data_IF_481548780863
#
_entry.id   IF_481548780863
#
_cell.length_a   1.000
_cell.length_b   1.000
_cell.length_c   1.000
_cell.angle_alpha   90.00
_cell.angle_beta   90.00
_cell.angle_gamma   90.00
#
_symmetry.space_group_name_H-M   'P 1'
#
loop_
_entity.id
_entity.type
_entity.pdbx_description
1 polymer ?
#
# COMPACT_ATOMS: atom_id res chain seq x y z
N UNK A 1 -9.44 17.62 -3.12
CA UNK A 1 -8.97 16.77 -3.21
C UNK A 1 -8.92 15.53 -4.26
N UNK A 2 -9.77 15.83 -5.51
CA UNK A 2 -9.95 14.88 -6.72
C UNK A 2 -8.34 15.26 -7.46
N UNK A 3 -8.06 16.92 -7.50
CA UNK A 3 -6.75 17.23 -8.33
C UNK A 3 -5.56 17.18 -7.66
N UNK A 4 -5.76 16.72 -6.01
CA UNK A 4 -4.37 16.51 -5.28
C UNK A 4 -4.41 15.10 -5.93
N UNK A 5 -5.28 14.36 -5.88
CA UNK A 5 -5.15 12.61 -5.93
C UNK A 5 -4.90 11.85 -7.48
N UNK A 6 -5.42 12.69 -8.30
CA UNK A 6 -4.76 12.52 -9.89
C UNK A 6 -3.28 13.31 -10.36
N UNK A 7 -2.80 14.41 -9.58
CA UNK A 7 -1.39 14.36 -9.70
C UNK A 7 -0.72 13.45 -8.93
N UNK A 8 -1.28 13.02 -7.84
CA UNK A 8 0.01 12.57 -7.11
C UNK A 8 -0.08 10.90 -7.16
N UNK A 9 -1.38 10.58 -8.34
CA UNK A 9 -0.91 9.64 -8.60
C UNK A 9 -0.15 9.25 -9.88
N UNK A 10 -0.05 10.04 -10.53
CA UNK A 10 0.71 10.29 -11.84
C UNK A 10 2.49 10.28 -11.56
N UNK A 11 2.71 11.28 -10.22
CA UNK A 11 4.19 11.51 -9.50
C UNK A 11 4.10 9.90 -8.56
N UNK A 12 3.38 8.95 -8.81
CA UNK A 12 3.99 7.61 -8.04
C UNK A 12 3.66 7.02 -8.93
N UNK A 13 2.97 7.20 -10.22
CA UNK A 13 3.60 6.02 -11.58
C UNK A 13 5.20 6.33 -11.86
N UNK A 14 5.01 7.92 -12.20
CA UNK A 14 6.24 8.16 -12.87
C UNK A 14 7.81 8.20 -11.70
N UNK A 15 6.92 8.06 -10.30
CA UNK A 15 8.78 7.66 -9.41
C UNK A 15 8.62 5.91 -9.37
N UNK A 16 7.86 5.13 -9.79
CA UNK A 16 8.23 3.72 -9.68
C UNK A 16 8.72 3.01 -11.15
N UNK A 17 8.00 3.96 -12.05
CA UNK A 17 8.85 3.91 -13.00
C UNK A 17 10.63 3.53 -13.42
N UNK A 18 10.56 4.93 -12.54
CA UNK A 18 11.77 5.42 -12.04
C UNK A 18 13.15 5.05 -11.04
N UNK A 19 12.46 4.24 -10.43
CA UNK A 19 12.67 4.18 -8.89
C UNK A 19 14.16 2.94 -9.20
N UNK A 20 14.32 2.43 -10.14
CA UNK A 20 15.50 1.54 -10.50
C UNK A 20 15.61 0.21 -9.19
N UNK A 21 14.30 0.23 -8.55
CA UNK A 21 14.52 -0.80 -7.58
C UNK A 21 14.91 -1.25 -6.52
N UNK A 22 15.58 0.28 -6.25
CA UNK A 22 16.63 0.36 -4.71
C UNK A 22 16.36 0.22 -3.80
N UNK A 23 14.91 0.28 -3.52
CA UNK A 23 14.53 -0.30 -2.19
C UNK A 23 14.65 -1.83 -1.84
N UNK A 24 14.38 -2.25 -2.83
CA UNK A 24 14.47 -3.73 -2.53
C UNK A 24 15.85 -4.46 -3.46
N UNK A 25 16.86 -3.82 -4.19
CA UNK A 25 17.54 -4.42 -4.52
C UNK A 25 19.03 -4.54 -3.42
N UNK A 26 19.27 -3.37 -2.87
CA UNK A 26 20.09 -2.26 -1.84
C UNK A 26 19.72 -3.07 -0.58
N UNK A 27 18.49 -3.05 -0.05
CA UNK A 27 18.16 -3.49 1.32
C UNK A 27 18.87 -5.03 2.03
N UNK A 28 18.80 -6.17 1.11
CA UNK A 28 19.43 -7.33 1.29
C UNK A 28 21.07 -7.03 0.94
N UNK A 29 21.36 -6.50 0.49
CA UNK A 29 22.57 -6.40 0.46
C UNK A 29 23.59 -5.21 1.35
N UNK A 30 23.27 -4.48 1.73
CA UNK A 30 23.37 -3.47 2.89
C UNK A 30 22.94 -4.41 4.02
N UNK A 31 22.09 -4.83 4.33
CA UNK A 31 21.73 -6.10 5.69
C UNK A 31 22.50 -7.36 5.86
N UNK A 32 23.43 -7.79 4.70
CA UNK A 32 24.46 -8.89 4.54
C UNK A 32 25.72 -8.30 5.64
N UNK A 33 26.76 -6.87 4.47
CA UNK A 33 27.54 -6.35 4.98
C UNK A 33 27.07 -5.65 6.22
N UNK A 34 26.11 -5.36 6.78
CA UNK A 34 26.13 -4.52 7.96
C UNK A 34 25.92 -5.92 9.48
N UNK A 35 25.31 -6.96 9.11
CA UNK A 35 25.11 -8.45 10.44
C UNK A 35 26.27 -8.59 9.93
N UNK A 36 27.30 -8.47 8.81
CA UNK A 36 28.94 -9.45 9.28
C UNK A 36 29.80 -8.28 9.87
N UNK A 37 29.65 -7.25 10.05
CA UNK A 37 30.29 -5.92 11.00
C UNK A 37 31.61 -5.84 9.32
N UNK A 38 31.13 -5.77 8.28
CA UNK A 38 32.41 -4.97 7.41
C UNK A 38 32.06 -3.71 6.93
N UNK A 39 32.10 -2.56 7.56
CA UNK A 39 32.25 -1.18 8.08
C UNK A 39 32.76 -1.23 6.22
N UNK A 40 34.06 -1.33 5.47
CA UNK A 40 34.78 -0.98 4.45
C UNK A 40 33.10 -1.32 3.06
N UNK A 41 32.44 -2.48 2.94
CA UNK A 41 32.14 -2.88 1.65
C UNK A 41 30.52 -2.15 2.19
N UNK A 42 30.14 -2.09 3.40
CA UNK A 42 28.68 -1.46 3.59
C UNK A 42 29.11 0.53 3.15
N UNK A 43 30.28 0.72 3.49
CA UNK A 43 30.50 2.01 3.15
C UNK A 43 30.49 2.24 1.57
N UNK A 44 31.31 1.35 0.90
CA UNK A 44 30.86 1.00 -0.25
C UNK A 44 30.20 1.03 -1.04
N UNK A 45 29.28 0.20 -0.27
CA UNK A 45 27.89 -0.32 -1.04
C UNK A 45 26.41 0.96 -0.67
N UNK A 46 27.07 1.74 0.52
CA UNK A 46 25.80 2.86 0.64
C UNK A 46 26.13 4.24 -0.71
N UNK A 47 27.58 4.25 -0.88
CA UNK A 47 28.34 4.94 -2.20
C UNK A 47 27.11 4.71 -3.34
N UNK A 48 27.40 3.25 -3.70
CA UNK A 48 27.29 2.75 -4.82
C UNK A 48 25.23 3.08 -4.76
N UNK A 49 24.71 2.50 -3.43
CA UNK A 49 23.10 3.12 -3.37
C UNK A 49 22.92 4.68 -3.81
N UNK A 50 23.41 5.27 -3.16
CA UNK A 50 23.37 6.59 -3.45
C UNK A 50 23.40 7.69 -4.86
N UNK A 51 24.73 6.65 -5.51
CA UNK A 51 25.12 7.34 -6.53
C UNK A 51 23.92 6.66 -7.71
N UNK A 52 23.42 5.52 -7.12
CA UNK A 52 22.29 4.98 -8.18
C UNK A 52 20.88 5.57 -8.12
N UNK A 53 20.79 6.43 -7.18
CA UNK A 53 19.34 6.91 -6.61
C UNK A 53 19.63 8.14 -7.15
N UNK A 54 20.83 8.78 -7.11
CA UNK A 54 20.55 9.98 -8.34
C UNK A 54 21.07 9.94 -10.11
N UNK A 55 21.10 8.61 -9.90
CA UNK A 55 20.82 8.26 -11.47
C UNK A 55 19.29 8.31 -11.75
N UNK A 56 18.65 7.62 -10.67
CA UNK A 56 17.06 7.56 -10.63
C UNK A 56 16.60 8.58 -10.46
N UNK A 57 17.51 9.53 -10.03
CA UNK A 57 16.21 11.08 -9.92
C UNK A 57 16.61 11.60 -11.01
N UNK A 58 17.46 12.02 -11.59
CA UNK A 58 17.49 11.96 -13.31
C UNK A 58 16.51 11.48 -14.30
N UNK A 59 16.81 10.04 -14.50
CA UNK A 59 15.93 9.71 -15.16
C UNK A 59 14.22 10.05 -14.85
N UNK A 60 14.14 9.91 -13.47
CA UNK A 60 12.42 10.19 -12.95
C UNK A 60 11.97 11.41 -13.56
N UNK A 61 13.35 12.48 -13.52
CA UNK A 61 13.48 13.88 -14.02
C UNK A 61 12.73 14.10 -15.70
N UNK A 62 14.06 13.51 -15.77
CA UNK A 62 13.64 13.01 -17.56
C UNK A 62 12.00 12.73 -17.89
N UNK A 63 12.19 11.52 -17.27
CA UNK A 63 10.74 10.22 -17.83
C UNK A 63 9.39 11.28 -17.21
N UNK A 64 9.29 11.76 -16.02
CA UNK A 64 8.17 12.97 -16.02
C UNK A 64 7.76 14.13 -16.83
N UNK A 65 9.22 14.47 -17.49
CA UNK A 65 9.08 15.71 -18.09
C UNK A 65 8.41 14.86 -19.87
N UNK A 66 9.04 14.25 -20.39
CA UNK A 66 8.34 13.93 -21.44
C UNK A 66 7.79 13.00 -21.49
N UNK A 67 6.74 12.63 -20.64
CA UNK A 67 5.27 11.76 -20.52
C UNK A 67 4.38 12.41 -20.30
N UNK A 68 4.64 13.63 -19.82
CA UNK A 68 3.37 14.89 -19.05
C UNK A 68 2.75 15.54 -20.04
N UNK A 69 2.72 15.35 -21.56
CA UNK A 69 1.76 15.80 -22.51
C UNK A 69 0.76 14.45 -22.55
N UNK A 70 2.02 13.37 -22.66
CA UNK A 70 0.57 12.11 -22.49
C UNK A 70 -0.08 11.68 -21.40
N UNK A 71 0.00 12.08 -20.06
CA UNK A 71 -0.74 12.13 -18.84
C UNK A 71 -1.67 13.08 -19.26
N UNK A 72 -1.13 14.18 -19.33
CA UNK A 72 -2.38 14.94 -19.68
C UNK A 72 -3.53 15.03 -20.44
N UNK A 73 -3.17 14.50 -21.63
CA UNK A 73 -4.30 14.10 -22.48
C UNK A 73 -4.88 13.01 -21.79
N UNK A 74 -4.42 11.83 -21.37
CA UNK A 74 -5.05 10.85 -20.60
C UNK A 74 -6.07 11.33 -19.24
N UNK A 75 -5.44 12.03 -18.48
CA UNK A 75 -6.40 12.66 -17.62
C UNK A 75 -7.09 13.73 -17.43
N UNK A 76 -7.12 14.60 -18.56
CA UNK A 76 -7.99 15.36 -18.66
C UNK A 76 -8.76 15.94 -19.66
N UNK A 77 -10.05 16.20 -20.18
CA UNK A 77 -10.85 16.26 -21.15
C UNK A 77 -10.51 17.86 -21.37
N UNK A 78 -10.42 18.53 -20.58
CA UNK A 78 -10.81 19.98 -20.88
C UNK A 78 -8.60 20.82 -20.38
N UNK A 79 -8.49 21.69 -20.63
CA UNK A 79 -7.52 22.38 -20.26
C UNK A 79 -5.99 22.04 -20.32
N UNK A 80 -5.17 22.16 -20.31
CA UNK A 80 -3.46 22.08 -20.70
C UNK A 80 -3.00 22.10 -19.39
N UNK A 81 -2.74 20.70 -18.63
CA UNK A 81 -1.92 20.38 -17.42
C UNK A 81 -0.97 20.29 -17.53
N UNK A 82 -0.13 19.94 -18.41
CA UNK A 82 0.80 19.53 -18.92
C UNK A 82 2.34 20.31 -18.13
N UNK A 83 2.16 21.65 -17.88
CA UNK A 83 3.16 21.94 -17.49
C UNK A 83 3.14 21.92 -15.22
N UNK A 84 2.05 21.52 -15.04
CA UNK A 84 1.70 20.58 -13.51
C UNK A 84 2.33 19.99 -13.72
N UNK A 85 1.87 18.71 -14.46
CA UNK A 85 3.23 17.36 -14.55
C UNK A 85 4.71 17.30 -14.51
N UNK A 86 4.72 18.39 -15.83
CA UNK A 86 6.42 18.16 -15.56
C UNK A 86 6.89 19.17 -14.71
N UNK A 87 5.91 20.14 -13.43
CA UNK A 87 6.88 20.41 -12.55
C UNK A 87 6.70 18.69 -11.01
N UNK A 88 5.72 18.20 -11.16
CA UNK A 88 6.09 16.96 -10.61
C UNK A 88 7.27 15.91 -10.62
N UNK A 89 7.91 16.72 -11.89
CA UNK A 89 9.50 16.10 -11.99
C UNK A 89 10.39 16.13 -10.77
N UNK A 90 10.41 17.68 -10.51
CA UNK A 90 11.44 17.68 -9.19
C UNK A 90 10.79 16.88 -8.05
N UNK A 91 9.65 16.17 -7.40
CA UNK A 91 8.96 15.76 -6.69
C UNK A 91 9.37 14.26 -7.31
N UNK A 92 9.57 13.93 -8.21
CA UNK A 92 10.20 12.64 -8.49
C UNK A 92 11.36 12.46 -8.35
N UNK A 93 11.61 13.41 -8.21
CA UNK A 93 13.53 13.70 -8.76
C UNK A 93 14.07 13.01 -7.04
N UNK A 94 13.55 13.93 -5.95
CA UNK A 94 13.76 14.04 -4.61
C UNK A 94 13.08 12.91 -4.30
N UNK A 95 11.88 12.01 -4.41
CA UNK A 95 11.52 10.72 -4.00
C UNK A 95 12.24 9.87 -4.36
N UNK A 96 13.45 9.97 -5.13
CA UNK A 96 14.32 8.51 -5.20
C UNK A 96 15.50 8.44 -4.78
N UNK A 97 15.49 10.37 -4.45
CA UNK A 97 17.18 10.24 -3.45
C UNK A 97 16.94 9.60 -2.63
N UNK A 98 16.05 10.27 -1.65
CA UNK A 98 14.88 10.15 -0.21
C UNK A 98 14.67 8.34 -0.22
N UNK A 99 14.31 7.58 -0.97
CA UNK A 99 14.15 6.32 -1.51
C UNK A 99 15.49 5.58 -1.01
N UNK A 100 16.60 5.97 -1.58
CA UNK A 100 17.57 5.28 -1.59
C UNK A 100 18.16 5.47 -0.23
N UNK A 101 18.39 6.81 0.86
CA UNK A 101 18.63 6.78 2.13
C UNK A 101 17.62 6.04 3.17
N UNK A 102 16.35 5.76 2.48
CA UNK A 102 15.36 5.15 3.67
C UNK A 102 16.14 3.37 3.59
N UNK A 103 16.16 3.49 2.04
CA UNK A 103 17.13 1.66 2.30
C UNK A 103 18.05 1.92 3.24
N UNK A 104 18.81 2.49 3.09
CA UNK A 104 20.06 2.70 4.02
C UNK A 104 19.86 2.39 5.08
N UNK A 105 19.01 3.60 5.81
CA UNK A 105 18.18 3.57 7.28
C UNK A 105 17.70 2.25 7.54
N UNK A 106 16.99 1.41 6.76
CA UNK A 106 16.16 -0.24 6.80
C UNK A 106 16.87 -1.05 6.91
N UNK A 107 18.14 -0.69 5.93
CA UNK A 107 18.98 -2.12 6.03
C UNK A 107 20.16 -2.09 7.31
N UNK A 108 20.60 -1.24 7.85
CA UNK A 108 21.24 -0.58 8.72
C UNK A 108 20.03 -0.73 10.40
N UNK A 109 19.14 -1.22 10.47
CA UNK A 109 17.86 -1.27 11.59
C UNK A 109 17.74 0.06 12.02
N UNK A 110 18.18 1.06 11.49
CA UNK A 110 17.67 2.38 12.50
C UNK A 110 16.21 2.77 11.99
N UNK A 111 15.48 1.97 12.54
CA UNK A 111 13.89 1.42 12.97
C UNK A 111 13.30 3.14 13.53
N UNK A 112 14.16 3.60 14.73
CA UNK A 112 14.01 4.55 15.51
C UNK A 112 14.17 5.88 14.55
N UNK A 113 15.06 6.05 13.55
CA UNK A 113 15.40 7.66 13.09
C UNK A 113 14.24 7.04 12.06
N UNK A 114 13.81 6.00 11.17
CA UNK A 114 12.90 6.02 10.32
C UNK A 114 11.86 6.40 11.12
N UNK A 115 11.37 6.28 12.00
CA UNK A 115 9.71 6.69 12.57
C UNK A 115 9.89 8.05 12.84
N UNK A 116 11.31 8.72 13.74
CA UNK A 116 10.93 10.68 13.47
C UNK A 116 11.03 11.22 12.74
N UNK A 117 11.60 10.10 10.99
CA UNK A 117 11.44 11.20 10.03
C UNK A 117 9.84 11.01 9.11
N UNK A 118 9.36 9.85 9.61
CA UNK A 118 8.09 9.92 9.01
C UNK A 118 7.14 10.83 9.97
N UNK A 119 7.39 11.03 11.18
CA UNK A 119 7.32 12.00 12.20
C UNK A 119 6.74 13.53 11.67
N UNK A 120 8.00 13.58 11.47
CA UNK A 120 8.69 15.29 11.72
C UNK A 120 8.57 15.84 10.33
N UNK A 121 8.77 15.12 9.21
CA UNK A 121 8.04 14.71 7.73
C UNK A 121 6.68 15.22 7.43
N UNK A 122 5.92 14.58 8.25
CA UNK A 122 4.56 14.54 8.02
C UNK A 122 3.99 16.03 8.90
N UNK A 123 3.92 16.42 10.16
CA UNK A 123 3.98 17.29 10.57
C UNK A 123 5.05 18.49 9.51
N UNK A 124 5.97 18.82 9.84
CA UNK A 124 6.27 19.96 8.81
C UNK A 124 5.37 19.99 7.23
N UNK A 125 4.97 19.16 6.72
CA UNK A 125 4.10 18.84 5.15
C UNK A 125 2.96 18.90 5.97
N UNK A 126 2.24 18.83 6.84
CA UNK A 126 0.87 19.35 7.41
C UNK A 126 0.90 20.78 6.81
N UNK A 127 1.81 21.50 8.08
CA UNK A 127 1.60 22.73 8.16
C UNK A 127 2.12 23.72 6.88
N UNK A 128 2.79 22.88 6.02
CA UNK A 128 3.18 23.36 4.99
C UNK A 128 1.69 23.67 3.96
N UNK A 129 1.27 21.98 3.76
CA UNK A 129 0.24 22.43 2.63
C UNK A 129 -1.18 22.92 3.35
N UNK A 130 -1.19 23.23 4.63
CA UNK A 130 -2.21 24.14 5.23
C UNK A 130 -2.26 25.84 4.76
N UNK A 131 -0.91 25.66 5.00
CA UNK A 131 -0.84 27.07 4.29
C UNK A 131 -0.59 27.50 2.68
N UNK A 132 -0.37 26.42 1.83
CA UNK A 132 -0.05 26.49 0.53
C UNK A 132 -2.17 26.54 0.10
N UNK A 133 -2.65 26.16 0.62
CA UNK A 133 -3.85 25.61 0.03
C UNK A 133 -4.95 26.91 0.73
N UNK A 134 -4.71 27.36 1.94
CA UNK A 134 -5.33 28.95 2.74
C UNK A 134 -4.79 29.54 1.73
N UNK A 135 -3.83 30.17 0.94
CA UNK A 135 -2.98 30.83 0.47
C UNK A 135 -3.51 31.59 -1.10
N UNK A 136 -3.32 29.91 -1.78
CA UNK A 136 -3.51 29.52 -3.43
C UNK A 136 -4.15 28.05 -3.77
N UNK A 137 -5.42 28.26 -2.84
CA UNK A 137 -5.98 27.43 -3.43
C UNK A 137 -6.14 26.49 -4.21
N UNK A 138 -6.35 26.07 -4.98
CA UNK A 138 -6.24 25.26 -6.25
C UNK A 138 -4.98 25.18 -6.59
N UNK A 139 -4.44 26.25 -7.12
CA UNK A 139 -3.07 26.80 -7.83
C UNK A 139 -1.74 26.20 -6.47
N UNK A 140 -1.72 26.32 -5.49
CA UNK A 140 -1.51 25.71 -4.15
C UNK A 140 -1.22 23.94 -4.05
N UNK A 141 -2.05 23.17 -5.04
CA UNK A 141 -1.76 21.87 -5.00
C UNK A 141 -0.24 21.05 -5.28
N UNK A 142 -0.16 21.69 -6.70
CA UNK A 142 1.39 20.59 -7.22
C UNK A 142 2.30 21.51 -6.39
N UNK A 143 2.57 23.00 -5.78
CA UNK A 143 3.43 23.33 -5.02
C UNK A 143 3.50 22.37 -3.51
N UNK A 144 2.17 22.35 -3.01
CA UNK A 144 2.50 21.21 -2.10
C UNK A 144 2.73 20.30 -1.95
N UNK A 145 2.64 19.11 -2.94
CA UNK A 145 2.98 17.88 -3.41
C UNK A 145 4.86 17.94 -3.71
N UNK A 146 5.08 19.09 -4.15
CA UNK A 146 6.40 19.24 -4.98
C UNK A 146 7.44 19.32 -2.82
N UNK A 147 6.75 20.53 -2.82
CA UNK A 147 7.40 20.81 -0.92
C UNK A 147 7.29 19.60 -0.47
N UNK A 148 6.39 19.00 -0.08
CA UNK A 148 6.04 17.81 0.83
C UNK A 148 7.11 16.71 0.43
N UNK A 149 7.38 16.63 -1.17
CA UNK A 149 8.67 15.54 -1.27
C UNK A 149 10.14 16.13 -0.91
N UNK A 150 9.96 17.47 -0.74
CA UNK A 150 11.27 18.26 -0.75
C UNK A 150 11.44 17.84 0.63
N UNK A 151 10.82 18.34 1.82
CA UNK A 151 10.95 18.06 2.97
C UNK A 151 10.82 16.88 3.44
N UNK A 152 10.55 15.58 3.09
CA UNK A 152 10.55 14.15 2.97
C UNK A 152 12.09 14.01 2.57
N UNK A 153 12.58 14.45 1.50
CA UNK A 153 13.95 14.03 1.49
C UNK A 153 14.73 14.95 2.45
N UNK A 154 14.38 15.92 2.76
CA UNK A 154 15.73 16.92 3.27
C UNK A 154 16.16 16.08 4.97
N UNK A 155 14.62 16.20 5.38
CA UNK A 155 14.36 14.99 6.92
C UNK A 155 15.42 13.82 6.31
N UNK A 156 15.12 12.82 5.64
CA UNK A 156 15.45 11.39 5.44
C UNK A 156 17.27 12.01 5.85
N UNK A 157 17.74 12.88 4.47
CA UNK A 157 18.97 13.10 4.31
C UNK A 157 19.55 13.50 5.95
N UNK A 158 18.87 14.45 6.48
CA UNK A 158 19.34 15.15 7.84
C UNK A 158 19.53 13.85 8.66
N UNK A 159 18.88 12.68 8.93
CA UNK A 159 18.98 11.80 9.15
C UNK A 159 20.59 10.61 9.42
N UNK A 160 19.62 10.67 7.76
CA UNK A 160 20.72 9.58 7.27
C UNK A 160 22.23 10.03 7.38
N UNK A 161 22.48 11.22 7.11
CA UNK A 161 23.78 11.68 6.70
C UNK A 161 24.74 11.65 8.60
N UNK A 162 23.94 11.88 9.41
CA UNK A 162 23.98 12.06 10.68
C UNK A 162 24.96 10.73 11.02
N UNK A 163 24.44 9.50 10.76
CA UNK A 163 24.96 7.89 10.90
C UNK A 163 25.73 7.78 9.63
N UNK A 164 25.86 8.25 8.18
CA UNK A 164 26.81 7.70 7.15
C UNK A 164 26.92 9.09 6.39
N UNK A 165 27.59 9.67 7.03
CA UNK A 165 28.52 10.91 6.12
C UNK A 165 28.50 11.18 5.03
N UNK A 166 28.06 12.17 3.85
CA UNK A 166 27.70 12.05 2.76
C UNK A 166 29.72 11.95 2.23
N UNK A 167 29.29 11.00 1.25
CA UNK A 167 30.82 10.44 0.44
C UNK A 167 30.12 10.40 -0.57
N UNK A 168 30.63 10.44 -2.06
CA UNK A 168 30.31 10.33 -3.34
C UNK A 168 31.62 9.70 -3.93
N UNK A 169 31.67 8.79 -4.75
CA UNK A 169 32.88 8.48 -5.55
C UNK A 169 32.39 7.53 -6.68
N UNK A 170 32.49 8.60 -7.98
CA UNK A 170 32.16 8.11 -9.40
C UNK A 170 33.11 7.40 -10.03
N UNK A 171 32.88 5.75 -9.87
CA UNK A 171 34.09 4.52 -10.32
C UNK A 171 32.97 3.60 -11.09
N UNK A 172 33.58 3.07 -11.94
CA UNK A 172 33.52 2.54 -13.38
C UNK A 172 33.06 1.13 -11.97
N UNK A 173 33.80 0.63 -10.66
CA UNK A 173 33.25 -0.87 -9.59
C UNK A 173 32.23 -0.43 -9.57
N UNK A 174 31.27 1.13 -8.91
CA UNK A 174 30.06 1.41 -8.08
C UNK A 174 28.68 1.41 -9.62
N UNK A 175 29.37 1.59 -10.77
CA UNK A 175 28.43 1.24 -11.83
C UNK A 175 28.14 -0.17 -11.60
N UNK A 176 29.11 -0.78 -12.04
CA UNK A 176 28.91 -2.29 -12.41
C UNK A 176 28.04 -3.23 -11.09
N UNK A 177 28.34 -2.92 -10.05
CA UNK A 177 27.85 -3.34 -8.66
C UNK A 177 26.19 -2.95 -8.28
N UNK A 178 25.89 -1.79 -9.09
CA UNK A 178 24.83 -1.17 -8.62
C UNK A 178 23.49 -1.57 -10.09
N UNK A 179 24.54 -2.16 -11.11
CA UNK A 179 23.73 -2.67 -12.05
C UNK A 179 23.25 -3.85 -12.06
N UNK A 180 24.46 -4.55 -11.16
CA UNK A 180 23.68 -5.97 -10.47
C UNK A 180 22.47 -5.76 -9.25
N UNK A 181 22.29 -4.60 -8.91
CA UNK A 181 21.29 -4.54 -7.62
C UNK A 181 20.33 -4.19 -8.51
N UNK A 182 20.02 -3.59 -9.46
CA UNK A 182 18.99 -2.93 -10.11
C UNK A 182 18.49 -4.56 -10.97
N UNK A 183 19.09 -5.50 -11.40
CA UNK A 183 18.87 -6.95 -12.13
C UNK A 183 17.80 -7.55 -11.01
N UNK A 184 18.33 -7.10 -9.93
CA UNK A 184 18.01 -8.19 -8.63
C UNK A 184 16.22 -7.14 -8.29
N UNK A 185 16.33 -6.53 -8.77
CA UNK A 185 14.95 -5.36 -8.47
C UNK A 185 13.92 -5.19 -9.49
N UNK A 186 14.27 -5.89 -10.88
CA UNK A 186 13.40 -5.92 -12.07
C UNK A 186 12.08 -6.19 -11.90
N UNK A 187 11.27 -7.23 -11.15
CA UNK A 187 10.28 -8.04 -11.04
C UNK A 187 9.56 -6.98 -10.17
N UNK A 188 9.91 -6.93 -8.95
CA UNK A 188 9.46 -5.37 -8.31
C UNK A 188 9.01 -4.58 -8.57
N UNK A 189 10.10 -3.55 -9.20
CA UNK A 189 9.51 -2.60 -10.53
C UNK A 189 8.71 -2.47 -11.33
N UNK A 190 8.74 -3.80 -12.00
CA UNK A 190 7.84 -3.84 -13.25
C UNK A 190 6.22 -3.96 -12.29
N UNK A 191 6.06 -4.77 -11.26
CA UNK A 191 4.47 -4.58 -10.61
C UNK A 191 4.14 -3.82 -10.20
N UNK A 192 5.17 -3.16 -9.31
CA UNK A 192 4.81 -1.60 -8.72
C UNK A 192 4.62 -0.46 -9.76
N UNK A 193 5.36 -0.59 -10.70
CA UNK A 193 4.39 0.17 -12.06
C UNK A 193 3.45 0.03 -12.75
N UNK A 194 2.87 -1.42 -13.07
CA UNK A 194 1.70 -1.69 -13.18
C UNK A 194 0.68 -1.60 -12.22
N UNK A 195 0.75 -1.64 -10.48
CA UNK A 195 -0.06 -1.12 -10.04
C UNK A 195 -0.35 0.48 -10.04
N UNK A 196 1.03 1.17 -10.12
CA UNK A 196 0.73 2.68 -10.31
C UNK A 196 0.08 3.17 -11.35
N UNK A 197 0.39 2.27 -12.12
CA UNK A 197 0.10 2.74 -13.66
C UNK A 197 -1.85 2.61 -13.76
N UNK A 198 -1.98 1.34 -13.15
CA UNK A 198 -3.48 0.95 -12.58
C UNK A 198 -4.16 1.91 -12.19
N UNK A 199 -3.99 2.39 -11.19
CA UNK A 199 -4.05 3.53 -9.94
C UNK A 199 -4.61 4.94 -10.77
N UNK A 200 -3.65 5.36 -11.10
CA UNK A 200 -3.39 6.67 -12.23
C UNK A 200 -4.50 6.42 -13.58
N UNK A 201 -4.66 5.38 -13.92
CA UNK A 201 -5.69 5.11 -15.15
C UNK A 201 -6.81 5.31 -14.69
N UNK A 202 -7.25 4.12 -13.62
CA UNK A 202 -8.89 4.58 -12.71
C UNK A 202 -8.83 5.94 -12.00
N UNK A 203 -8.54 6.44 -11.46
CA UNK A 203 -8.29 8.17 -11.45
C UNK A 203 -8.68 9.32 -12.67
N UNK A 204 -7.35 8.87 -13.45
CA UNK A 204 -7.53 9.86 -14.82
C UNK A 204 -9.44 9.40 -15.15
N UNK A 205 -9.42 8.28 -15.74
CA UNK A 205 -10.51 7.50 -15.97
C UNK A 205 -11.73 8.65 -15.34
N UNK A 206 -11.96 8.42 -14.26
CA UNK A 206 -13.01 8.74 -13.47
C UNK A 206 -12.86 10.52 -13.28
N UNK A 207 -11.88 11.03 -13.68
CA UNK A 207 -11.92 12.41 -14.00
C UNK A 207 -12.43 12.93 -15.37
N UNK A 208 -12.33 12.10 -16.50
CA UNK A 208 -12.63 12.61 -17.90
C UNK A 208 -14.14 12.18 -17.80
N UNK A 209 -15.02 11.14 -16.90
CA UNK A 209 -16.34 11.07 -16.95
C UNK A 209 -16.93 11.20 -15.92
N UNK A 210 -17.02 11.62 -14.46
CA UNK A 210 -17.58 12.19 -14.07
C UNK A 210 -16.62 13.30 -13.18
N UNK A 211 -15.33 14.05 -13.55
CA UNK A 211 -14.69 15.36 -12.83
C UNK A 211 -14.35 14.88 -11.38
N UNK A 212 -13.60 16.03 -11.24
CA UNK A 212 -13.05 16.15 -9.80
C UNK A 212 -13.10 15.50 -8.83
N UNK A 213 -14.82 15.67 -8.94
CA UNK A 213 -15.50 15.19 -7.72
C UNK A 213 -14.77 13.47 -7.16
N UNK A 214 -15.35 12.73 -8.47
CA UNK A 214 -15.66 11.45 -8.56
C UNK A 214 -14.45 11.09 -8.14
N UNK A 215 -13.34 11.61 -8.63
CA UNK A 215 -11.78 11.09 -8.17
C UNK A 215 -11.73 11.41 -6.69
N UNK A 216 -12.35 12.61 -6.44
CA UNK A 216 -12.10 12.50 -4.79
C UNK A 216 -12.98 11.70 -3.87
N UNK A 217 -13.98 11.19 -4.33
CA UNK A 217 -14.91 10.64 -3.89
C UNK A 217 -14.26 8.84 -3.95
N UNK A 218 -13.93 8.28 -4.26
CA UNK A 218 -13.07 7.26 -4.85
C UNK A 218 -11.58 7.64 -4.44
N UNK A 219 -10.67 8.56 -4.29
CA UNK A 219 -9.73 8.01 -3.42
C UNK A 219 -10.09 8.31 -1.92
N UNK A 220 -10.81 8.91 -1.63
CA UNK A 220 -11.11 8.89 -0.21
C UNK A 220 -11.78 8.09 0.27
N UNK A 221 -12.73 7.53 -0.40
CA UNK A 221 -13.41 6.16 0.10
C UNK A 221 -12.69 4.89 0.03
N UNK A 222 -11.46 4.83 -0.71
CA UNK A 222 -10.52 3.65 -1.26
C UNK A 222 -9.29 3.83 0.00
N UNK A 223 -8.87 5.38 0.73
CA UNK A 223 -8.07 5.72 1.07
C UNK A 223 -8.45 4.91 2.92
N UNK A 224 -9.66 5.37 3.04
CA UNK A 224 -10.28 5.21 4.63
C UNK A 224 -10.33 3.31 4.71
N UNK A 225 -11.14 2.62 3.18
CA UNK A 225 -11.20 1.08 3.24
C UNK A 225 -10.35 0.27 2.65
N UNK A 226 -9.07 0.46 2.01
CA UNK A 226 -8.23 -0.20 1.52
C UNK A 226 -6.97 0.46 2.19
N UNK A 227 -6.83 1.95 2.30
CA UNK A 227 -5.19 1.94 2.43
C UNK A 227 -5.15 1.51 4.32
N UNK A 228 -5.81 2.83 4.82
CA UNK A 228 -5.93 2.81 6.37
C UNK A 228 -6.25 1.35 6.52
N UNK A 229 -6.98 0.17 6.49
CA UNK A 229 -7.15 -1.02 6.79
C UNK A 229 -5.87 -2.59 6.47
N UNK A 230 -5.62 -1.92 5.05
CA UNK A 230 -4.60 -2.27 4.85
C UNK A 230 -3.16 -2.29 5.71
N UNK A 231 -2.69 -1.16 6.31
CA UNK A 231 -1.54 -0.86 6.93
C UNK A 231 -1.53 -1.93 8.52
N UNK A 232 -2.77 -2.27 8.64
CA UNK A 232 -2.68 -3.38 10.01
C UNK A 232 -2.29 -4.74 9.85
N UNK A 233 -2.89 -4.95 8.40
CA UNK A 233 -2.38 -5.91 7.28
C UNK A 233 -0.96 -5.83 7.39
N UNK A 234 -0.10 -4.93 6.50
CA UNK A 234 1.09 -4.42 6.76
C UNK A 234 1.79 -4.85 7.69
N UNK A 235 1.81 -4.31 8.85
CA UNK A 235 2.23 -4.78 10.07
C UNK A 235 2.52 -6.22 10.81
N UNK A 236 1.51 -7.05 10.08
CA UNK A 236 1.35 -8.53 10.24
C UNK A 236 2.69 -8.89 9.45
N UNK A 237 2.90 -8.33 8.22
CA UNK A 237 3.70 -9.29 7.29
C UNK A 237 5.43 -8.92 7.73
N UNK A 238 5.60 -7.97 8.55
CA UNK A 238 6.56 -8.03 9.02
C UNK A 238 7.44 -9.30 9.83
N UNK A 239 6.70 -9.67 10.51
CA UNK A 239 7.16 -10.73 11.20
C UNK A 239 6.66 -12.12 10.52
N UNK A 240 5.67 -12.40 9.52
CA UNK A 240 5.47 -13.12 9.24
C UNK A 240 6.67 -13.98 7.64
N UNK A 241 6.90 -12.77 7.05
CA UNK A 241 7.18 -12.86 5.80
C UNK A 241 9.07 -13.80 5.94
N UNK A 242 9.40 -13.07 7.25
CA UNK A 242 10.97 -13.84 7.41
C UNK A 242 10.42 -15.12 7.84
N UNK A 243 9.74 -15.29 8.76
CA UNK A 243 8.97 -16.94 9.00
C UNK A 243 8.40 -17.84 8.19
N UNK A 244 8.12 -17.75 7.43
CA UNK A 244 7.19 -18.19 5.90
C UNK A 244 8.74 -18.76 5.53
N UNK A 245 9.95 -17.69 5.19
CA UNK A 245 11.21 -17.82 4.29
C UNK A 245 11.75 -18.70 4.98
N UNK A 246 12.16 -18.84 6.15
CA UNK A 246 12.67 -20.34 6.91
C UNK A 246 12.34 -21.48 6.51
N UNK A 247 10.70 -21.86 6.08
CA UNK A 247 10.35 -23.12 5.91
C UNK A 247 9.75 -23.16 4.57
N UNK A 248 10.13 -22.05 3.69
CA UNK A 248 9.53 -22.04 2.54
C UNK A 248 9.89 -23.31 1.44
N UNK A 249 10.69 -24.14 1.79
CA UNK A 249 11.37 -25.37 0.91
C UNK A 249 9.78 -26.60 1.72
N UNK A 250 9.99 -26.50 2.59
CA UNK A 250 9.47 -27.86 3.21
C UNK A 250 7.53 -27.34 2.78
N UNK A 251 6.83 -28.45 2.15
CA UNK A 251 5.00 -28.14 1.90
C UNK A 251 4.41 -28.24 3.30
N UNK A 252 4.86 -29.16 4.34
CA UNK A 252 3.87 -28.71 5.71
C UNK A 252 4.42 -27.79 6.31
N UNK A 253 5.70 -27.75 6.47
CA UNK A 253 5.64 -26.77 7.96
C UNK A 253 5.27 -25.19 6.96
N UNK A 254 5.43 -24.68 5.54
CA UNK A 254 4.63 -23.96 4.92
C UNK A 254 3.25 -23.56 5.13
N UNK A 255 2.72 -24.96 5.22
CA UNK A 255 0.65 -24.70 4.62
C UNK A 255 0.72 -24.65 6.53
N UNK A 256 1.25 -24.99 7.31
CA UNK A 256 1.02 -24.70 8.89
C UNK A 256 1.56 -23.36 9.42
N UNK A 257 2.41 -22.48 8.71
CA UNK A 257 2.58 -21.20 8.53
C UNK A 257 1.46 -20.43 7.92
N UNK A 258 1.22 -20.40 6.82
CA UNK A 258 0.07 -19.66 6.15
C UNK A 258 -0.67 -20.05 6.81
N UNK A 259 -1.10 -21.18 7.23
CA UNK A 259 -2.40 -21.65 7.55
C UNK A 259 -2.54 -20.79 9.05
N UNK A 260 -1.58 -20.62 9.77
CA UNK A 260 -1.70 -20.09 11.37
C UNK A 260 -1.63 -18.69 11.22
N UNK A 261 -1.05 -18.24 9.90
CA UNK A 261 -1.29 -16.78 9.95
C UNK A 261 -2.48 -15.71 9.02
N UNK A 262 -3.23 -16.94 8.31
CA UNK A 262 -4.72 -16.58 7.99
C UNK A 262 -5.19 -16.18 8.76
N UNK A 263 -5.21 -17.68 9.70
CA UNK A 263 -6.13 -17.82 10.80
C UNK A 263 -6.17 -16.59 11.87
N UNK A 264 -4.93 -16.20 12.54
CA UNK A 264 -4.94 -15.14 13.11
C UNK A 264 -4.78 -13.91 12.64
N UNK A 265 -4.67 -13.32 11.48
CA UNK A 265 -5.11 -11.80 10.52
C UNK A 265 -6.46 -11.87 10.41
N UNK A 266 -7.48 -13.26 9.90
CA UNK A 266 -8.63 -13.22 9.82
C UNK A 266 -9.53 -12.98 11.35
N UNK A 267 -8.76 -13.33 12.41
CA UNK A 267 -9.67 -13.09 13.63
C UNK A 267 -9.46 -11.94 14.62
N UNK A 268 -8.23 -11.63 13.99
CA UNK A 268 -7.85 -10.08 14.71
C UNK A 268 -8.54 -8.89 13.49
N UNK A 269 -8.76 -8.85 12.32
CA UNK A 269 -8.93 -8.42 11.38
C UNK A 269 -10.24 -7.85 11.36
N UNK A 270 -11.17 -8.99 11.14
CA UNK A 270 -12.62 -9.25 11.28
C UNK A 270 -13.65 -8.15 11.98
N UNK A 271 -13.14 -7.77 12.92
CA UNK A 271 -13.83 -7.10 14.45
C UNK A 271 -13.62 -5.52 13.99
N UNK A 272 -12.59 -5.60 13.41
CA UNK A 272 -12.12 -4.00 13.06
C UNK A 272 -12.86 -3.85 11.60
N UNK A 273 -12.53 -4.91 10.58
CA UNK A 273 -13.74 -4.17 9.61
C UNK A 273 -15.24 -4.10 9.65
N UNK A 274 -15.77 -5.11 10.28
CA UNK A 274 -17.17 -4.70 11.24
C UNK A 274 -17.04 -3.20 11.71
N UNK A 275 -16.40 -2.78 12.85
CA UNK A 275 -16.42 -1.56 13.48
C UNK A 275 -16.37 -0.55 12.61
N UNK A 276 -15.29 -0.78 11.27
CA UNK A 276 -14.80 0.11 9.98
C UNK A 276 -16.34 0.47 9.47
N UNK A 277 -16.79 -0.60 8.92
CA UNK A 277 -18.02 -0.74 8.08
C UNK A 277 -19.10 0.11 8.96
N UNK A 278 -19.80 0.04 10.20
CA UNK A 278 -20.24 0.55 11.33
C UNK A 278 -20.04 2.10 11.19
N UNK A 279 -19.13 2.57 11.34
CA UNK A 279 -18.82 3.63 11.74
C UNK A 279 -18.38 4.69 10.06
N UNK A 280 -18.29 4.48 8.71
CA UNK A 280 -18.20 4.99 7.74
C UNK A 280 -19.35 6.08 8.07
N UNK A 281 -20.72 6.38 8.32
CA UNK A 281 -21.79 7.06 8.41
C UNK A 281 -21.03 8.37 9.28
N UNK A 282 -20.20 8.12 10.27
CA UNK A 282 -19.59 9.54 11.15
C UNK A 282 -18.14 9.60 10.87
N UNK A 283 -17.47 8.47 10.04
CA UNK A 283 -15.78 8.78 10.03
C UNK A 283 -15.80 9.41 9.05
N UNK A 284 -16.34 9.29 7.88
CA UNK A 284 -16.54 9.98 6.58
C UNK A 284 -16.68 11.76 6.65
N UNK A 285 -17.86 12.36 7.18
CA UNK A 285 -18.03 13.43 7.41
C UNK A 285 -17.14 13.91 8.56
N UNK A 286 -16.96 13.44 9.73
CA UNK A 286 -16.10 13.70 10.45
C UNK A 286 -14.64 14.27 9.70
N UNK A 287 -13.83 13.35 9.24
CA UNK A 287 -12.48 12.92 8.51
C UNK A 287 -12.22 14.32 7.49
N UNK A 288 -13.50 14.70 6.49
CA UNK A 288 -13.38 15.15 5.60
C UNK A 288 -14.45 16.14 5.28
N UNK A 289 -16.30 16.22 4.46
CA UNK A 289 -16.86 17.16 5.15
C UNK A 289 -18.39 16.55 4.85
N UNK A 290 -19.18 16.95 4.95
CA UNK A 290 -20.48 16.31 4.59
C UNK A 290 -20.96 16.42 3.80
N UNK A 291 -19.99 17.07 2.40
CA UNK A 291 -20.19 16.56 1.02
C UNK A 291 -19.39 15.27 0.24
N UNK A 292 -19.11 14.80 1.55
CA UNK A 292 -18.34 13.09 1.03
C UNK A 292 -19.34 12.12 1.63
N UNK A 293 -20.93 12.50 2.32
CA UNK A 293 -21.28 11.88 2.67
C UNK A 293 -22.19 10.70 1.25
N UNK A 294 -22.04 11.23 0.13
CA UNK A 294 -22.58 9.93 -1.23
C UNK A 294 -21.53 8.69 -1.28
N UNK A 295 -20.42 8.57 -0.95
CA UNK A 295 -19.89 7.83 -0.80
C UNK A 295 -20.02 6.59 0.13
N UNK A 296 -20.41 7.09 1.48
CA UNK A 296 -20.43 6.41 2.55
C UNK A 296 -20.98 4.98 2.03
N UNK A 297 -21.67 4.42 1.26
CA UNK A 297 -21.97 3.29 0.68
C UNK A 297 -21.38 2.29 -0.20
N UNK A 298 -20.43 3.51 -0.86
CA UNK A 298 -18.71 2.71 -1.53
C UNK A 298 -17.85 2.27 -0.79
N UNK A 299 -17.54 3.13 0.33
CA UNK A 299 -16.71 3.07 0.97
C UNK A 299 -17.34 1.39 2.05
N UNK A 300 -18.49 1.20 2.41
CA UNK A 300 -18.86 0.66 3.24
C UNK A 300 -18.75 -1.05 2.38
N UNK A 301 -19.11 -0.87 1.02
CA UNK A 301 -19.03 -1.91 0.28
C UNK A 301 -17.42 -2.19 0.37
N UNK A 302 -16.91 -1.57 -0.32
CA UNK A 302 -15.02 -1.39 -0.56
C UNK A 302 -14.60 -2.53 0.44
N UNK A 303 -15.06 -1.99 1.67
CA UNK A 303 -14.35 -2.70 3.19
C UNK A 303 -14.52 -4.38 3.13
N UNK A 304 -15.61 -4.65 2.10
CA UNK A 304 -15.72 -6.43 2.56
C UNK A 304 -14.84 -6.94 1.23
N UNK A 305 -13.65 -6.05 0.55
CA UNK A 305 -12.69 -6.55 -0.06
C UNK A 305 -11.69 -7.04 0.87
N UNK A 306 -11.45 -6.54 1.82
CA UNK A 306 -10.43 -6.81 2.92
C UNK A 306 -10.65 -7.68 3.86
N UNK A 307 -11.51 -8.42 3.73
CA UNK A 307 -12.40 -9.88 4.18
C UNK A 307 -10.95 -10.78 2.99
N UNK A 308 -11.37 -10.88 1.64
CA UNK A 308 -10.52 -11.73 0.96
C UNK A 308 -8.77 -10.73 1.21
N UNK A 309 -8.78 -9.88 1.08
CA UNK A 309 -7.11 -9.59 0.94
C UNK A 309 -5.95 -10.07 2.20
N UNK A 310 -7.09 -9.94 3.61
CA UNK A 310 -6.84 -10.73 4.51
C UNK A 310 -6.26 -12.38 4.09
N UNK A 311 -6.94 -13.07 3.48
CA UNK A 311 -7.48 -14.58 3.18
C UNK A 311 -6.13 -14.50 1.93
N UNK A 312 -6.23 -13.54 1.21
CA UNK A 312 -5.07 -13.95 -0.03
C UNK A 312 -3.53 -13.58 0.09
N UNK A 313 -3.72 -12.74 0.97
CA UNK A 313 -2.12 -11.98 1.33
C UNK A 313 -1.04 -13.06 1.94
N UNK A 314 -1.40 -13.69 3.13
CA UNK A 314 -0.36 -14.65 3.60
C UNK A 314 -0.13 -16.01 2.49
N UNK A 315 -1.19 -16.56 1.58
CA UNK A 315 -0.68 -17.59 0.58
C UNK A 315 -0.09 -16.48 -0.71
N UNK A 316 -0.37 -15.56 -0.99
CA UNK A 316 0.82 -14.85 -2.02
C UNK A 316 2.04 -15.22 -1.77
N UNK A 317 2.54 -14.62 -0.34
CA UNK A 317 3.99 -14.22 0.20
C UNK A 317 4.81 -16.03 -0.25
N UNK A 318 4.20 -17.34 -0.52
CA UNK A 318 4.84 -18.15 -0.96
C UNK A 318 5.46 -18.05 -1.95
N UNK A 319 4.96 -17.32 -3.16
CA UNK A 319 6.12 -17.11 -4.35
C UNK A 319 6.88 -16.40 -4.23
N UNK A 320 6.89 -15.38 -3.25
CA UNK A 320 7.91 -14.65 -2.63
C UNK A 320 9.28 -15.34 -1.89
N UNK A 321 8.65 -16.18 -0.90
CA UNK A 321 9.35 -17.13 0.05
C UNK A 321 10.34 -17.83 -0.60
N UNK A 322 9.67 -18.45 -1.59
CA UNK A 322 10.61 -19.38 -3.01
C UNK A 322 10.98 -18.83 -4.16
N UNK A 323 11.65 -17.41 -4.17
CA UNK A 323 11.98 -16.10 -4.76
C UNK A 323 11.66 -16.81 -6.01
N UNK A 324 9.84 -16.95 -6.55
CA UNK A 324 9.46 -16.84 -8.01
C UNK A 324 8.77 -15.66 -8.55
N UNK A 325 9.90 -15.01 -8.25
CA UNK A 325 9.26 -13.25 -8.44
C UNK A 325 8.56 -13.11 -9.61
N UNK A 326 8.61 -14.03 -10.91
CA UNK A 326 7.83 -14.13 -12.20
C UNK A 326 6.56 -13.83 -11.89
N UNK A 327 6.39 -15.37 -11.02
CA UNK A 327 4.72 -15.35 -10.66
C UNK A 327 3.88 -14.79 -9.93
N UNK A 328 5.03 -14.71 -8.91
CA UNK A 328 4.32 -12.88 -8.26
C UNK A 328 4.39 -12.06 -9.05
N UNK A 329 4.88 -11.51 -9.91
CA UNK A 329 4.88 -10.23 -10.77
C UNK A 329 3.40 -10.49 -12.26
N UNK A 330 3.17 -11.95 -12.71
CA UNK A 330 2.31 -12.12 -13.23
C UNK A 330 0.27 -12.61 -12.16
N UNK A 331 0.83 -12.82 -11.30
CA UNK A 331 -0.76 -12.73 -10.35
C UNK A 331 -0.68 -11.40 -10.05
N UNK A 332 -0.21 -10.04 -9.88
CA UNK A 332 -0.14 -9.09 -9.15
C UNK A 332 -0.84 -8.07 -10.71
N UNK A 333 0.05 -8.59 -11.76
CA UNK A 333 -0.33 -7.79 -13.35
C UNK A 333 -1.91 -8.00 -13.32
N UNK A 334 -2.24 -9.61 -13.23
CA UNK A 334 -3.68 -10.17 -13.53
C UNK A 334 -4.80 -9.58 -12.62
N UNK A 335 -5.08 -8.91 -11.42
CA UNK A 335 -5.46 -8.42 -10.29
C UNK A 335 -5.17 -7.50 -10.94
N UNK A 336 -4.38 -6.26 -10.94
CA UNK A 336 -4.88 -4.89 -11.42
C UNK A 336 -5.35 -4.68 -12.84
N UNK A 337 -5.15 -5.68 -13.75
CA UNK A 337 -5.84 -5.48 -14.92
C UNK A 337 -7.43 -6.06 -14.86
N UNK A 338 -7.95 -7.35 -14.01
CA UNK A 338 -9.07 -6.89 -13.10
C UNK A 338 -9.88 -6.20 -12.34
N UNK A 339 -8.95 -4.88 -11.84
CA UNK A 339 -9.12 -4.52 -11.15
C UNK A 339 -9.58 -3.25 -12.11
N UNK A 340 -9.28 -2.91 -13.35
CA UNK A 340 -9.58 -1.94 -13.68
C UNK A 340 -10.37 -2.20 -15.11
N UNK A 341 -10.51 -3.20 -15.22
CA UNK A 341 -11.75 -3.77 -16.01
C UNK A 341 -12.80 -3.78 -14.96
N UNK A 342 -12.83 -4.31 -13.80
CA UNK A 342 -13.87 -3.95 -12.85
C UNK A 342 -14.45 -2.78 -12.74
N UNK A 343 -13.90 -1.66 -12.21
CA UNK A 343 -13.90 -0.59 -11.95
C UNK A 343 -14.37 0.48 -12.98
N UNK A 344 -13.78 0.13 -14.34
CA UNK A 344 -14.33 0.83 -15.73
C UNK A 344 -16.22 0.25 -16.01
N UNK A 345 -16.49 -0.95 -15.68
CA UNK A 345 -17.85 -1.75 -15.50
C UNK A 345 -18.36 -1.02 -14.70
N UNK A 346 -17.77 -1.31 -13.63
CA UNK A 346 -18.90 -0.56 -12.19
C UNK A 346 -19.02 0.90 -12.45
N UNK A 347 -18.28 1.69 -12.78
CA UNK A 347 -18.59 2.90 -12.63
C UNK A 347 -19.49 3.28 -13.93
N UNK A 348 -19.57 2.33 -15.03
CA UNK A 348 -19.98 2.67 -16.05
C UNK A 348 -21.94 2.67 -15.59
N UNK A 349 -21.92 1.40 -14.69
CA UNK A 349 -23.68 0.69 -14.84
C UNK A 349 -24.05 1.57 -13.40
N UNK A 350 -23.24 1.81 -12.30
CA UNK A 350 -23.47 2.39 -11.28
C UNK A 350 -22.61 3.48 -10.41
N UNK A 351 -22.15 4.63 -11.31
CA UNK A 351 -21.44 5.61 -10.88
C UNK A 351 -20.11 5.04 -9.99
N UNK A 352 -20.23 6.02 -8.93
CA UNK A 352 -19.57 5.82 -7.74
C UNK A 352 -19.56 4.52 -7.06
N UNK A 353 -20.90 4.26 -6.96
CA UNK A 353 -20.64 3.18 -5.76
C UNK A 353 -20.37 2.01 -6.45
N UNK A 354 -20.47 1.56 -7.45
CA UNK A 354 -20.04 0.79 -8.63
C UNK A 354 -18.72 0.46 -8.37
N UNK A 355 -17.67 1.25 -8.61
CA UNK A 355 -16.36 1.25 -7.71
C UNK A 355 -15.88 0.75 -6.62
N UNK A 356 -16.95 0.79 -5.56
CA UNK A 356 -16.83 -0.29 -4.64
C UNK A 356 -16.86 -1.41 -4.79
N UNK A 357 -18.29 -1.68 -5.63
CA UNK A 357 -18.56 -3.18 -5.86
C UNK A 357 -17.19 -4.10 -6.23
N UNK A 358 -17.10 -3.17 -7.46
CA UNK A 358 -15.28 -3.53 -8.21
C UNK A 358 -14.25 -3.89 -7.84
N UNK A 359 -13.75 -3.12 -6.76
CA UNK A 359 -12.69 -3.15 -5.73
C UNK A 359 -13.28 -4.77 -5.34
N UNK A 360 -14.46 -5.20 -4.70
CA UNK A 360 -14.46 -6.13 -4.15
C UNK A 360 -14.49 -7.61 -5.20
N UNK A 361 -15.54 -7.22 -5.94
CA UNK A 361 -14.53 -8.33 -7.61
C UNK A 361 -13.18 -8.40 -7.43
N UNK A 362 -12.52 -7.66 -8.02
CA UNK A 362 -11.66 -7.80 -8.18
C UNK A 362 -10.63 -8.85 -6.90
N UNK A 363 -10.99 -8.23 -5.40
CA UNK A 363 -9.97 -8.97 -4.45
C UNK A 363 -11.06 -10.26 -4.43
N UNK A 364 -11.71 -10.77 -4.91
CA UNK A 364 -12.62 -11.94 -5.18
C UNK A 364 -11.48 -12.94 -6.33
N UNK A 365 -11.76 -12.26 -7.22
CA UNK A 365 -10.74 -12.82 -8.10
C UNK A 365 -9.45 -12.99 -8.14
N UNK A 366 -8.65 -12.23 -7.82
CA UNK A 366 -7.41 -12.24 -6.38
C UNK A 366 -6.97 -13.30 -5.81
N UNK A 367 -8.21 -13.41 -4.45
CA UNK A 367 -8.23 -14.56 -3.98
C UNK A 367 -8.16 -16.04 -4.33
N UNK A 368 -9.32 -16.27 -5.47
CA UNK A 368 -9.25 -17.47 -6.10
C UNK A 368 -8.15 -17.88 -6.87
N UNK A 369 -7.47 -16.74 -7.78
CA UNK A 369 -6.58 -17.04 -8.68
C UNK A 369 -5.23 -17.70 -7.63
N UNK A 370 -4.72 -16.86 -6.89
CA UNK A 370 -3.82 -16.85 -6.09
C UNK A 370 -4.17 -18.22 -5.31
N UNK A 371 -5.29 -18.54 -4.27
CA UNK A 371 -5.68 -19.72 -4.03
C UNK A 371 -5.49 -20.98 -4.84
N UNK A 372 -5.61 -21.03 -6.47
CA UNK A 372 -5.69 -21.99 -7.34
C UNK A 372 -4.14 -22.25 -7.88
N UNK A 373 -3.83 -20.99 -7.72
CA UNK A 373 -1.97 -21.14 -8.16
C UNK A 373 -1.25 -21.87 -6.95
N UNK A 374 -1.21 -21.80 -5.49
CA UNK A 374 -0.51 -21.84 -4.59
C UNK A 374 -0.90 -23.44 -4.33
N UNK A 375 -2.36 -23.60 -5.09
CA UNK A 375 -2.64 -25.20 -4.96
C UNK A 375 -1.88 -25.73 -5.41
N UNK A 376 -2.11 -25.84 -6.75
CA UNK A 376 -1.63 -26.46 -7.43
C UNK A 376 -0.02 -26.74 -7.97
N UNK A 377 0.25 -25.10 -8.00
CA UNK A 377 2.10 -25.01 -7.90
C UNK A 377 2.98 -26.01 -6.34
N UNK A 378 2.43 -25.15 -5.09
CA UNK A 378 3.20 -25.41 -3.84
C UNK A 378 2.20 -26.17 -2.94
N UNK A 379 1.04 -26.78 -3.52
CA UNK A 379 0.69 -28.31 -2.77
C UNK A 379 -0.16 -27.17 -1.37
N UNK A 380 -0.58 -26.47 -1.37
CA UNK A 380 -1.49 -25.29 -0.36
C UNK A 380 -2.52 -26.07 -0.06
N UNK A 381 -2.80 -26.62 0.64
CA UNK A 381 -4.38 -26.40 1.48
C UNK A 381 -4.40 -26.17 2.36
N UNK A 382 -5.29 -25.20 2.39
CA UNK A 382 -6.34 -24.59 3.51
C UNK A 382 -7.43 -25.37 4.42
N UNK A 383 -7.06 -24.82 5.24
CA UNK A 383 -7.95 -26.23 6.63
C UNK A 383 -9.03 -25.62 6.64
N UNK A 384 -10.19 -26.83 7.15
CA UNK A 384 -11.96 -26.48 7.19
C UNK A 384 -11.73 -25.71 8.23
N UNK A 385 -11.15 -25.31 9.16
CA UNK A 385 -10.64 -24.38 10.28
C UNK A 385 -10.76 -23.11 9.60
N UNK A 386 -10.10 -22.87 8.58
CA UNK A 386 -9.97 -21.13 8.42
C UNK A 386 -10.97 -21.01 7.25
N UNK A 387 -11.86 -22.17 6.94
CA UNK A 387 -13.24 -21.69 5.63
C UNK A 387 -14.26 -21.71 6.71
N UNK A 388 -14.44 -22.37 8.06
CA UNK A 388 -15.54 -22.08 8.94
C UNK A 388 -15.09 -20.33 9.00
N UNK A 389 -13.86 -19.95 9.67
CA UNK A 389 -14.18 -18.55 10.41
C UNK A 389 -13.94 -17.74 9.61
N UNK A 390 -13.78 -18.14 8.10
CA UNK A 390 -13.71 -17.38 7.08
C UNK A 390 -15.62 -16.83 6.65
N UNK A 391 -15.92 -18.06 6.75
CA UNK A 391 -17.83 -18.11 6.50
C UNK A 391 -18.42 -17.06 7.20
N UNK A 392 -18.06 -17.65 9.10
CA UNK A 392 -18.45 -17.09 9.94
C UNK A 392 -18.06 -15.17 9.69
N UNK A 393 -17.13 -14.44 9.53
CA UNK A 393 -16.77 -13.42 9.67
C UNK A 393 -17.08 -12.79 8.84
N UNK A 394 -17.15 -13.53 7.48
CA UNK A 394 -17.38 -12.72 5.89
C UNK A 394 -19.15 -12.76 5.90
N UNK A 395 -19.94 -13.74 6.51
CA UNK A 395 -20.72 -13.51 6.89
C UNK A 395 -21.38 -12.19 7.84
N UNK A 396 -20.81 -11.99 8.57
CA UNK A 396 -21.12 -11.13 9.65
C UNK A 396 -21.10 -9.86 9.01
N UNK A 397 -19.48 -9.39 8.11
CA UNK A 397 -18.86 -8.69 7.59
C UNK A 397 -20.39 -8.17 6.53
N UNK A 398 -20.95 -9.04 5.37
CA UNK A 398 -21.63 -8.92 4.41
C UNK A 398 -23.06 -8.10 5.20
N UNK A 399 -23.29 -9.09 6.24
CA UNK A 399 -24.70 -8.83 7.10
C UNK A 399 -24.69 -7.04 7.62
N UNK A 400 -23.41 -6.93 8.05
CA UNK A 400 -23.09 -5.49 8.37
C UNK A 400 -23.51 -4.27 7.32
N UNK A 401 -23.31 -4.94 6.31
CA UNK A 401 -23.02 -4.22 5.36
C UNK A 401 -24.62 -3.98 4.65
N UNK A 402 -25.09 -5.31 5.09
CA UNK A 402 -26.78 -5.08 4.39
C UNK A 402 -27.77 -4.78 5.01
N UNK A 403 -27.34 -4.08 6.62
CA UNK A 403 -28.09 -3.62 7.33
C UNK A 403 -27.70 -2.26 6.94
N UNK A 404 -26.33 -1.44 6.72
CA UNK A 404 -26.33 -0.33 6.28
C UNK A 404 -27.43 0.00 5.36
N UNK A 405 -27.47 -0.84 4.38
CA UNK A 405 -28.87 -0.46 3.55
C UNK A 405 -30.37 -0.15 3.46
N UNK A 406 -30.40 -1.09 4.62
CA UNK A 406 -31.85 -1.19 5.15
C UNK A 406 -32.14 -0.32 6.02
N UNK A 407 -31.29 -0.03 6.83
CA UNK A 407 -31.54 0.21 8.35
C UNK A 407 -30.77 1.72 8.71
N UNK A 408 -31.73 3.04 9.49
CA UNK A 408 -31.12 4.14 10.08
C UNK A 408 -32.12 4.62 11.08
N UNK A 409 -31.26 5.61 11.47
CA UNK A 409 -31.35 6.07 12.56
C UNK A 409 -30.92 4.94 13.63
N UNK A 410 -31.19 4.85 15.42
CA UNK A 410 -31.16 3.94 16.17
C UNK A 410 -30.94 2.73 16.17
N UNK A 411 -32.42 1.98 15.19
CA UNK A 411 -31.79 0.99 14.52
C UNK A 411 -30.48 0.20 14.17
N UNK A 412 -30.35 1.08 12.93
CA UNK A 412 -28.66 1.35 12.80
C UNK A 412 -27.66 0.77 13.52
N UNK A 413 -27.59 1.28 14.71
CA UNK A 413 -26.47 1.40 15.30
C UNK A 413 -26.50 0.68 16.84
N UNK A 414 -27.73 -0.09 16.85
CA UNK A 414 -28.16 -1.50 17.20
C UNK A 414 -27.58 -2.37 16.52
N UNK A 415 -27.99 -2.32 15.77
CA UNK A 415 -27.92 -3.67 15.02
C UNK A 415 -26.11 -3.82 14.79
N UNK A 416 -25.57 -2.57 13.98
CA UNK A 416 -23.89 -2.86 13.41
C UNK A 416 -23.61 -3.05 15.00
N UNK A 417 -23.83 -2.61 16.46
CA UNK A 417 -23.12 -2.75 17.60
C UNK A 417 -23.20 -4.13 18.03
N UNK A 418 -24.51 -4.70 17.98
CA UNK A 418 -24.45 -6.07 18.11
C UNK A 418 -23.93 -7.11 16.95
N UNK A 419 -23.59 -6.71 15.79
CA UNK A 419 -23.00 -7.54 14.86
C UNK A 419 -21.43 -7.44 15.41
N UNK A 420 -20.91 -6.56 15.33
CA UNK A 420 -19.82 -6.14 15.79
C UNK A 420 -19.29 -6.82 17.31
N UNK A 421 -20.07 -6.44 18.00
CA UNK A 421 -20.36 -7.28 19.46
C UNK A 421 -19.69 -9.06 19.36
N UNK A 422 -20.61 -9.50 18.25
CA UNK A 422 -20.58 -11.29 17.40
C UNK A 422 -19.53 -11.58 17.02
N UNK A 423 -18.95 -10.43 16.37
CA UNK A 423 -17.77 -10.85 15.44
C UNK A 423 -16.30 -10.64 16.93
N UNK A 424 -16.38 -9.62 17.77
CA UNK A 424 -15.50 -9.61 18.52
C UNK A 424 -15.33 -10.66 19.31
N UNK A 425 -16.55 -10.91 20.15
CA UNK A 425 -16.77 -12.24 21.20
C UNK A 425 -16.60 -13.22 20.26
N UNK A 426 -16.92 -13.88 19.23
CA UNK A 426 -16.23 -15.24 18.27
C UNK A 426 -14.58 -15.18 18.48
N UNK A 427 -14.12 -13.88 17.49
CA UNK A 427 -12.53 -13.88 17.48
C UNK A 427 -11.88 -14.15 18.88
N UNK A 428 -12.36 -13.17 19.86
CA UNK A 428 -11.25 -13.34 21.08
C UNK A 428 -11.52 -14.44 21.70
N UNK A 429 -12.57 -15.32 21.77
CA UNK A 429 -12.85 -17.22 22.42
C UNK A 429 -12.42 -17.98 21.76
N UNK A 430 -12.02 -17.60 20.43
CA UNK A 430 -11.18 -18.91 19.33
C UNK A 430 -9.94 -18.40 19.64
N UNK A 431 -9.45 -16.62 19.65
CA UNK A 431 -8.22 -16.32 19.74
C UNK A 431 -7.36 -17.17 21.72
N UNK A 432 -8.95 -16.48 22.62
CA UNK A 432 -8.21 -17.33 23.65
C UNK A 432 -7.87 -18.91 23.98
N UNK A 433 -9.04 -19.74 22.99
CA UNK A 433 -8.44 -21.10 23.41
C UNK A 433 -7.40 -21.49 22.38
N UNK A 434 -6.52 -20.67 21.26
CA UNK A 434 -5.68 -20.69 20.84
C UNK A 434 -4.25 -20.43 21.17
N UNK A 435 -4.22 -19.34 21.94
CA UNK A 435 -3.49 -18.99 22.23
C UNK A 435 -3.09 -18.62 23.83
N UNK A 436 -2.14 -19.09 24.39
CA UNK A 436 -1.94 -18.95 25.91
C UNK A 436 -1.70 -17.16 26.40
N UNK A 437 -2.08 -16.53 25.02
CA UNK A 437 -2.17 -14.90 25.13
C UNK A 437 -2.95 -14.53 26.63
N UNK A 438 -3.27 -14.85 27.01
CA UNK A 438 -4.38 -14.91 28.51
C UNK A 438 -2.72 -14.58 29.54
N UNK A 439 -2.53 -16.07 29.32
CA UNK A 439 -1.14 -16.15 30.89
C UNK A 439 0.28 -14.99 30.06
N UNK A 440 0.02 -14.94 29.04
CA UNK A 440 1.44 -13.53 28.88
C UNK A 440 1.12 -12.49 29.03
N UNK A 441 -0.24 -11.91 28.88
CA UNK A 441 -0.87 -10.72 29.16
C UNK A 441 -0.67 -10.19 30.83
N UNK A 442 -1.41 -11.29 31.52
CA UNK A 442 -1.27 -12.42 32.94
C UNK A 442 0.20 -11.37 33.96
N UNK A 443 0.95 -12.22 32.74
CA UNK A 443 2.67 -12.53 33.38
C UNK A 443 3.14 -11.15 33.28
N UNK A 444 2.62 -10.13 32.14
CA UNK A 444 3.39 -9.09 32.01
C UNK A 444 2.42 -7.61 32.68
N UNK A 445 1.32 -7.83 33.59
CA UNK A 445 0.59 -6.69 34.18
C UNK A 445 0.58 -7.58 35.61
N UNK A 446 1.07 -8.24 36.32
CA UNK A 446 1.94 -9.22 37.23
C UNK A 446 3.21 -8.79 37.95
#
# INVERSE_FOLDING_TARGET
MGLSALMTSAQNFAAQCTSLGISFGAVPRLSEYYEHDDDDQLSFFIQVTRLWSLIAAMLGCIFCVLVSPLINGLSFAWGNHTLHYAMLAVSVAVMAIAGGETAILKATRRLGALAKIQVCSALISVCVSIALYYFFYHSGVVPAIVLTAIITMLTTIGYSYRYYPLRLHFNSSHLKQGAGMVKLGVAFIVAAAIGSASEMFIRSFLNVEGGLNDVAFYNTAYMISITYAGMVVSAMETDYFPRLSGVAHDIQATNETVNKQTEVSLLLLSPMLAALTAMMPVLIPLLFSKEFLPIVGMAQVAVLAMYFKVLTLPVAYITLARGHSLSFLFLESAYFVVLVLSVVVGYTYWDIYGTGVAIVVAHIFDYLMIYAYAHDRYSYRSTATISRYAIVQLSIGFLAFCLSLLTSGWVYWIAEAALMMISTAYSVHILRQKTHLWEALRRKFM
#
